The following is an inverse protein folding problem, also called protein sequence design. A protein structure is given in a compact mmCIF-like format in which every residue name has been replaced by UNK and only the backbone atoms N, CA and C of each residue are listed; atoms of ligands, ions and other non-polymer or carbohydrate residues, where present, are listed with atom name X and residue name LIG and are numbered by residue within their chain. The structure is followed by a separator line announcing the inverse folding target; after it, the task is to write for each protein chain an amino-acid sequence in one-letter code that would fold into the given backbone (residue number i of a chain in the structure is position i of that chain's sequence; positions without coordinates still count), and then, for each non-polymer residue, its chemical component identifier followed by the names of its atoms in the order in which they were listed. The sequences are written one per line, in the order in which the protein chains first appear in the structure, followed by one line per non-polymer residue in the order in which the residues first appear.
data_IF_471210646632
#
_entry.id   IF_471210646632
#
_cell.length_a   1.000
_cell.length_b   1.000
_cell.length_c   1.000
_cell.angle_alpha   90.00
_cell.angle_beta   90.00
_cell.angle_gamma   90.00
#
_symmetry.space_group_name_H-M   'P 1'
#
loop_
_entity.id
_entity.type
_entity.pdbx_description
1 polymer ?
#
# COMPACT_ATOMS: atom_id res chain seq x y z
N UNK A 1 -6.41 74.66 41.33
CA UNK A 1 -5.98 73.41 40.04
C UNK A 1 -7.41 72.27 39.28
N UNK A 2 -8.28 72.44 39.99
CA UNK A 2 -9.09 71.83 39.23
C UNK A 2 -10.09 72.43 38.34
N UNK A 3 -10.14 73.90 38.07
CA UNK A 3 -11.02 74.85 37.72
C UNK A 3 -10.42 74.58 35.91
N UNK A 4 -9.06 74.93 36.03
CA UNK A 4 -8.52 74.82 34.49
C UNK A 4 -8.54 73.27 33.65
N UNK A 5 -8.97 72.31 34.80
CA UNK A 5 -9.34 71.11 33.38
C UNK A 5 -11.29 71.16 32.88
N UNK A 6 -11.89 72.09 33.61
CA UNK A 6 -13.32 72.38 32.49
C UNK A 6 -13.57 73.36 31.07
N UNK A 7 -12.14 74.06 31.08
CA UNK A 7 -12.19 75.03 29.94
C UNK A 7 -12.62 74.07 28.71
N UNK A 8 -13.78 74.66 27.63
CA UNK A 8 -13.88 73.84 26.59
C UNK A 8 -12.47 73.63 25.79
N UNK A 9 -11.56 74.67 25.71
CA UNK A 9 -10.04 74.77 25.06
C UNK A 9 -8.96 73.30 25.55
N UNK A 10 -9.61 73.14 26.32
CA UNK A 10 -8.50 72.16 27.14
C UNK A 10 -8.85 70.96 27.39
N UNK A 11 -10.46 71.23 27.36
CA UNK A 11 -11.14 69.78 26.81
C UNK A 11 -11.03 69.40 25.43
N UNK A 12 -10.87 70.36 24.37
CA UNK A 12 -10.84 69.82 22.71
C UNK A 12 -9.55 69.56 22.67
N UNK A 13 -8.11 70.29 23.41
CA UNK A 13 -6.60 69.74 22.95
C UNK A 13 -6.73 68.78 24.06
N UNK A 14 -6.98 68.17 24.73
CA UNK A 14 -6.83 66.60 25.53
C UNK A 14 -7.28 65.70 24.36
N UNK A 15 -8.51 65.82 23.85
CA UNK A 15 -9.24 65.04 22.82
C UNK A 15 -8.71 65.02 21.61
N UNK A 16 -8.17 66.38 21.34
CA UNK A 16 -7.21 66.00 19.93
C UNK A 16 -5.83 65.10 20.12
N UNK A 17 -5.24 65.04 21.35
CA UNK A 17 -4.27 64.60 21.62
C UNK A 17 -4.51 62.94 21.44
N UNK A 18 -5.41 62.66 22.24
CA UNK A 18 -5.94 61.14 21.89
C UNK A 18 -6.16 60.68 20.65
N UNK A 19 -7.02 61.63 19.93
CA UNK A 19 -7.40 60.82 18.78
C UNK A 19 -5.84 60.77 18.04
N UNK A 20 -4.83 61.60 17.94
CA UNK A 20 -3.50 61.78 17.55
C UNK A 20 -3.03 60.62 17.68
N UNK A 21 -2.79 60.08 18.92
CA UNK A 21 -1.90 58.96 19.59
C UNK A 21 -3.12 57.94 19.23
N UNK A 22 -4.15 57.45 19.07
CA UNK A 22 -5.15 56.79 18.04
C UNK A 22 -4.68 56.37 16.80
N UNK A 23 -4.52 57.94 16.47
CA UNK A 23 -4.45 57.48 14.46
C UNK A 23 -2.87 56.95 14.91
N UNK A 24 -1.88 57.40 15.41
CA UNK A 24 -0.50 56.69 15.24
C UNK A 24 -0.57 55.27 15.74
N UNK A 25 -1.31 54.91 16.69
CA UNK A 25 -1.24 53.23 17.23
C UNK A 25 -1.83 52.66 15.69
N UNK A 26 -2.77 53.12 15.61
CA UNK A 26 -3.56 52.48 14.17
C UNK A 26 -2.73 51.95 12.90
N UNK A 27 -2.19 53.61 12.32
CA UNK A 27 -0.98 54.05 11.62
C UNK A 27 0.18 52.43 11.80
N UNK A 28 0.64 52.68 12.96
CA UNK A 28 1.47 51.46 12.81
C UNK A 28 1.21 50.57 13.23
N UNK A 29 -0.21 49.95 13.50
CA UNK A 29 -0.89 48.31 13.84
C UNK A 29 0.21 48.70 14.89
N UNK A 30 0.01 49.11 15.83
CA UNK A 30 0.37 48.80 17.89
C UNK A 30 -0.83 48.34 18.34
N UNK A 31 -0.86 47.70 19.82
CA UNK A 31 -2.14 47.56 20.55
C UNK A 31 -2.83 48.74 20.36
N UNK A 32 -3.86 48.64 20.58
CA UNK A 32 -5.32 47.25 20.29
C UNK A 32 -5.00 47.25 18.75
N UNK A 33 -4.69 47.58 18.15
CA UNK A 33 -5.00 48.10 16.55
C UNK A 33 -4.18 46.95 15.91
N UNK A 34 -3.94 45.87 16.64
CA UNK A 34 -3.05 44.64 15.94
C UNK A 34 -3.44 44.21 15.12
N UNK A 35 -3.03 43.68 13.73
CA UNK A 35 -3.70 42.68 12.66
C UNK A 35 -3.81 41.29 13.34
N UNK A 36 -4.88 40.61 13.25
CA UNK A 36 -5.23 39.34 13.50
C UNK A 36 -5.24 38.50 12.63
N UNK A 37 -4.95 39.00 11.50
CA UNK A 37 -4.46 38.45 10.05
C UNK A 37 -2.76 38.20 10.29
N UNK A 38 -2.47 36.68 9.65
CA UNK A 38 -1.37 36.30 9.42
C UNK A 38 -1.32 35.96 8.24
N UNK A 39 0.00 36.93 7.64
CA UNK A 39 -0.44 36.38 6.18
C UNK A 39 1.18 35.83 5.48
N UNK A 40 1.61 35.50 5.02
CA UNK A 40 2.54 34.62 4.18
C UNK A 40 2.41 34.40 2.59
N UNK A 41 3.90 34.84 1.34
CA UNK A 41 4.00 34.81 0.63
C UNK A 41 4.35 33.36 -0.10
N UNK A 42 5.25 33.16 1.07
CA UNK A 42 5.76 31.53 0.79
C UNK A 42 5.10 30.94 1.09
N UNK A 43 4.19 30.17 0.20
CA UNK A 43 3.59 29.26 0.32
C UNK A 43 3.10 28.52 -0.91
N UNK A 44 2.53 27.38 -1.53
CA UNK A 44 2.87 26.69 -2.58
C UNK A 44 1.95 25.20 -2.07
N UNK A 45 0.76 24.90 -3.95
CA UNK A 45 -0.13 24.05 -3.70
C UNK A 45 0.83 22.77 -3.87
N UNK A 46 0.45 21.79 -2.91
CA UNK A 46 1.12 20.26 -3.32
C UNK A 46 0.20 19.51 -3.51
N UNK A 47 1.01 18.68 -4.31
CA UNK A 47 -0.04 16.91 -4.46
C UNK A 47 0.39 16.13 -4.15
N UNK A 48 0.19 14.23 -3.98
CA UNK A 48 0.86 13.00 -4.12
C UNK A 48 1.50 13.52 -5.70
N UNK A 49 2.66 13.62 -5.75
CA UNK A 49 2.92 12.48 -7.11
C UNK A 49 3.80 11.07 -7.06
N UNK A 50 2.71 9.82 -7.95
CA UNK A 50 3.13 8.80 -7.89
C UNK A 50 4.53 8.68 -9.10
N UNK A 51 5.74 7.96 -9.08
CA UNK A 51 6.09 7.12 -9.98
C UNK A 51 5.82 6.12 -10.07
N UNK A 52 5.67 5.67 -11.56
CA UNK A 52 5.04 4.67 -12.08
C UNK A 52 6.62 3.97 -12.63
N UNK A 53 6.62 3.04 -12.10
CA UNK A 53 7.90 2.17 -12.46
C UNK A 53 7.88 0.65 -13.48
N UNK A 54 8.26 0.09 -13.80
CA UNK A 54 8.80 -1.20 -14.23
C UNK A 54 8.93 -1.80 -13.23
N UNK A 55 8.20 -3.77 -12.81
CA UNK A 55 8.62 -4.31 -11.59
C UNK A 55 9.61 -5.61 -12.88
N UNK A 56 9.51 -5.65 -13.98
CA UNK A 56 10.05 -6.52 -14.72
C UNK A 56 11.23 -6.13 -15.55
N UNK A 57 11.84 -6.60 -15.96
CA UNK A 57 12.51 -6.46 -17.56
C UNK A 57 12.06 -6.37 -18.55
N UNK A 58 12.29 -5.49 -20.00
CA UNK A 58 11.39 -6.09 -21.29
C UNK A 58 11.25 -5.26 -22.26
N UNK A 59 10.74 -5.28 -23.28
CA UNK A 59 10.70 -4.40 -24.57
C UNK A 59 9.18 -3.48 -24.36
N UNK A 60 8.88 -2.39 -24.78
CA UNK A 60 8.14 -1.70 -24.73
C UNK A 60 7.46 -2.18 -25.84
N UNK A 61 5.96 -2.65 -25.94
CA UNK A 61 5.75 -3.10 -26.88
C UNK A 61 4.84 -1.97 -27.41
N UNK A 62 3.89 -1.25 -26.40
CA UNK A 62 3.01 -0.19 -26.21
C UNK A 62 2.66 0.66 -25.53
N UNK A 63 2.20 2.05 -25.73
CA UNK A 63 2.72 2.80 -25.08
C UNK A 63 0.71 3.30 -25.29
N UNK A 64 -0.20 3.50 -23.94
CA UNK A 64 -1.64 3.70 -23.96
C UNK A 64 -2.10 4.87 -24.02
N UNK A 65 -1.07 6.27 -23.26
CA UNK A 65 -0.90 6.77 -22.82
C UNK A 65 -0.06 8.27 -22.92
N UNK A 66 -0.93 9.65 -23.27
CA UNK A 66 -0.12 10.79 -23.44
C UNK A 66 0.51 11.89 -22.32
N UNK A 67 1.28 12.91 -22.57
CA UNK A 67 1.61 14.08 -21.82
C UNK A 67 -0.19 14.37 -21.50
N UNK A 68 0.37 14.64 -20.18
CA UNK A 68 -0.68 15.13 -19.00
C UNK A 68 -2.27 14.93 -19.38
N UNK A 69 -2.62 13.90 -19.85
CA UNK A 69 -3.73 12.62 -20.00
C UNK A 69 -4.30 12.78 -18.59
N UNK A 70 -5.44 12.64 -18.73
CA UNK A 70 -6.42 12.14 -16.96
C UNK A 70 -6.28 10.70 -17.30
N UNK A 71 -5.88 9.93 -16.38
CA UNK A 71 -5.90 8.64 -15.86
C UNK A 71 -6.58 8.47 -14.75
N UNK A 72 -7.37 7.12 -14.99
CA UNK A 72 -8.09 6.47 -13.34
C UNK A 72 -7.31 5.18 -13.02
N UNK A 73 -7.74 4.84 -12.36
CA UNK A 73 -6.96 3.58 -11.06
C UNK A 73 -7.38 2.82 -11.74
N UNK A 74 -6.47 1.70 -12.17
CA UNK A 74 -6.29 0.81 -12.98
C UNK A 74 -6.27 0.53 -14.30
N UNK A 75 -6.07 1.65 -14.75
CA UNK A 75 -5.97 1.93 -16.64
C UNK A 75 -4.85 1.73 -17.15
N UNK A 76 -4.55 0.87 -17.82
CA UNK A 76 -3.08 0.51 -18.79
C UNK A 76 -2.39 1.62 -19.61
N UNK A 77 -1.18 1.81 -18.75
CA UNK A 77 -0.21 3.09 -19.44
C UNK A 77 0.56 2.52 -20.25
N UNK A 78 1.06 1.08 -20.21
CA UNK A 78 1.75 0.89 -20.95
C UNK A 78 1.82 -0.72 -21.10
N UNK A 79 2.24 -1.70 -22.01
CA UNK A 79 2.54 -2.98 -22.10
C UNK A 79 3.53 -3.41 -22.59
N UNK A 80 4.50 -4.20 -21.90
CA UNK A 80 5.53 -5.09 -22.42
C UNK A 80 5.68 -6.09 -23.18
N UNK A 81 6.71 -6.57 -24.12
CA UNK A 81 6.15 -7.90 -24.65
C UNK A 81 5.87 -8.94 -23.65
N UNK A 82 5.05 -9.72 -24.00
CA UNK A 82 4.01 -10.64 -23.08
C UNK A 82 4.88 -12.12 -23.27
N UNK A 83 5.56 -12.22 -24.83
CA UNK A 83 5.65 -13.48 -25.45
C UNK A 83 6.37 -14.36 -24.60
N UNK A 84 7.60 -13.63 -24.05
CA UNK A 84 8.49 -14.67 -22.99
C UNK A 84 7.49 -15.28 -21.93
N UNK A 85 6.93 -14.20 -21.27
CA UNK A 85 6.19 -14.53 -19.73
C UNK A 85 4.69 -15.75 -20.31
N UNK A 86 4.02 -15.57 -21.50
CA UNK A 86 3.22 -16.59 -21.81
C UNK A 86 3.88 -17.97 -21.60
N UNK A 87 5.11 -17.74 -22.29
CA UNK A 87 5.71 -19.03 -22.54
C UNK A 87 6.20 -19.72 -21.14
N UNK A 88 6.57 -18.86 -20.25
CA UNK A 88 7.14 -19.11 -19.34
C UNK A 88 5.71 -19.78 -18.26
N UNK A 89 4.72 -18.75 -17.97
CA UNK A 89 3.20 -19.77 -17.75
C UNK A 89 3.00 -21.34 -18.53
N UNK A 90 2.97 -21.05 -19.59
CA UNK A 90 2.42 -22.45 -20.34
C UNK A 90 3.69 -23.63 -19.91
N UNK A 91 4.51 -23.29 -19.55
CA UNK A 91 6.04 -24.18 -19.02
C UNK A 91 5.74 -24.41 -17.39
N UNK A 92 5.10 -23.33 -16.80
CA UNK A 92 4.73 -23.46 -15.57
C UNK A 92 3.71 -24.34 -15.28
N UNK A 93 2.85 -24.31 -16.03
CA UNK A 93 1.36 -24.89 -15.82
C UNK A 93 1.64 -26.54 -16.40
N UNK A 94 2.32 -26.76 -17.50
CA UNK A 94 2.72 -28.31 -17.99
C UNK A 94 3.49 -28.91 -17.00
N UNK A 95 4.43 -28.44 -16.13
CA UNK A 95 4.86 -29.19 -14.95
C UNK A 95 3.92 -28.86 -13.94
N UNK A 96 2.88 -28.60 -13.49
CA UNK A 96 1.89 -28.47 -12.56
C UNK A 96 1.00 -29.90 -12.79
N UNK A 97 0.47 -30.02 -14.14
CA UNK A 97 -0.31 -30.84 -15.14
C UNK A 97 0.29 -32.17 -14.60
N UNK A 98 1.86 -32.37 -15.27
CA UNK A 98 2.79 -33.84 -15.02
C UNK A 98 2.22 -34.08 -13.45
N UNK A 99 2.89 -33.31 -12.64
CA UNK A 99 2.66 -33.57 -11.30
C UNK A 99 1.19 -33.97 -10.70
N UNK A 100 -0.10 -33.46 -11.08
CA UNK A 100 -1.03 -34.17 -10.72
C UNK A 100 -1.35 -35.27 -11.59
N UNK A 101 -1.22 -35.52 -12.64
CA UNK A 101 -1.13 -36.57 -13.43
C UNK A 101 -0.29 -38.17 -12.49
N UNK A 102 0.64 -37.49 -11.79
CA UNK A 102 1.31 -38.67 -11.31
C UNK A 102 0.84 -38.85 -10.01
N UNK A 103 0.64 -37.46 -9.31
CA UNK A 103 -0.49 -38.01 -7.82
C UNK A 103 -2.10 -38.41 -7.95
N UNK A 104 -2.61 -38.40 -9.62
CA UNK A 104 -3.69 -39.22 -9.92
C UNK A 104 -3.33 -40.72 -10.02
N UNK A 105 -2.15 -40.90 -10.55
CA UNK A 105 -1.88 -42.64 -10.70
C UNK A 105 -1.29 -43.01 -9.36
N UNK A 106 -0.57 -42.72 -8.57
CA UNK A 106 -0.33 -43.18 -7.69
C UNK A 106 -1.74 -43.37 -6.23
N UNK A 107 -2.32 -41.86 -6.65
CA UNK A 107 -4.04 -42.30 -5.89
C UNK A 107 -5.02 -43.12 -6.64
N UNK A 108 -4.61 -44.24 -7.49
CA UNK A 108 -4.99 -45.11 -8.33
C UNK A 108 -5.04 -46.44 -7.88
N UNK A 109 -3.26 -46.20 -8.09
CA UNK A 109 -2.56 -47.62 -7.71
C UNK A 109 -2.79 -48.25 -5.94
N UNK A 110 -3.04 -46.89 -5.05
CA UNK A 110 -2.75 -47.35 -3.91
C UNK A 110 -4.66 -47.27 -3.49
N UNK A 111 -5.75 -47.31 -4.13
CA UNK A 111 -6.80 -47.87 -4.32
C UNK A 111 -7.27 -48.99 -4.86
N UNK A 112 -6.88 -49.42 -6.23
CA UNK A 112 -6.45 -50.82 -6.51
C UNK A 112 -6.12 -51.50 -4.80
N UNK A 113 -4.43 -51.34 -4.88
CA UNK A 113 -3.60 -52.23 -3.38
C UNK A 113 -4.81 -52.16 -1.94
N UNK A 114 -5.62 -51.22 -1.60
CA UNK A 114 -6.52 -51.26 -0.79
C UNK A 114 -7.79 -52.34 -0.75
N UNK A 115 -8.00 -52.32 -2.39
CA UNK A 115 -8.92 -53.22 -2.46
C UNK A 115 -8.70 -54.50 -2.69
N UNK A 116 -6.96 -55.01 -2.69
CA UNK A 116 -6.48 -56.19 -2.49
C UNK A 116 -6.22 -56.69 -0.78
N UNK A 117 -5.97 -55.65 -0.29
CA UNK A 117 -5.71 -55.80 1.33
C UNK A 117 -7.08 -56.46 1.68
N UNK A 118 -8.22 -55.70 1.33
CA UNK A 118 -9.61 -55.64 2.13
C UNK A 118 -10.37 -57.56 1.32
N UNK A 119 -9.76 -58.13 0.32
CA UNK A 119 -10.35 -59.24 -0.40
C UNK A 119 -9.48 -60.18 0.77
N UNK A 120 -7.96 -59.51 1.08
CA UNK A 120 -7.17 -60.84 1.32
C UNK A 120 -7.35 -60.70 2.91
N UNK A 121 -8.17 -59.80 3.77
CA UNK A 121 -8.65 -59.76 5.16
C UNK A 121 -9.45 -60.45 5.48
N UNK A 122 -11.19 -60.10 4.27
CA UNK A 122 -11.80 -61.47 4.30
C UNK A 122 -11.97 -62.36 3.90
N UNK A 123 -10.43 -63.33 2.99
CA UNK A 123 -9.98 -64.30 2.88
C UNK A 123 -9.93 -65.00 4.27
N UNK A 124 -8.30 -64.26 4.79
CA UNK A 124 -8.45 -64.38 6.53
C UNK A 124 -9.19 -64.81 7.07
N UNK A 125 -10.32 -63.78 7.09
CA UNK A 125 -11.31 -64.52 7.98
C UNK A 125 -12.44 -65.45 8.16
N UNK A 126 -12.28 -65.78 6.98
CA UNK A 126 -13.07 -67.06 6.32
C UNK A 126 -11.99 -68.15 6.87
N UNK A 127 -11.13 -68.29 6.75
CA UNK A 127 -10.22 -69.47 7.05
C UNK A 127 -9.57 -69.50 8.79
N UNK A 128 -9.99 -68.24 9.32
CA UNK A 128 -9.91 -68.00 11.16
C UNK A 128 -11.04 -69.37 11.02
N UNK A 129 -12.73 -68.72 10.34
CA UNK A 129 -13.75 -69.29 10.84
C UNK A 129 -14.08 -70.64 10.64
N UNK A 130 -13.23 -71.10 9.58
CA UNK A 130 -13.18 -72.40 9.51
C UNK A 130 -12.65 -73.09 10.22
N UNK A 131 -11.37 -72.44 10.89
CA UNK A 131 -10.37 -73.50 12.09
C UNK A 131 -11.28 -73.67 13.29
N UNK A 132 -12.09 -72.30 13.86
CA UNK A 132 -12.73 -72.22 14.72
C UNK A 132 -14.04 -72.77 15.17
N UNK A 133 -14.68 -73.58 13.98
CA UNK A 133 -15.64 -74.49 13.71
C UNK A 133 -15.63 -75.63 13.93
N UNK A 134 -14.43 -76.28 14.28
CA UNK A 134 -14.25 -77.29 14.66
C UNK A 134 -14.27 -78.26 16.42
N UNK A 135 -14.58 -77.76 16.92
CA UNK A 135 -14.53 -77.98 18.18
C UNK A 135 -14.61 -79.48 18.59
N UNK A 136 -14.12 -80.73 18.83
CA UNK A 136 -14.53 -81.76 19.73
C UNK A 136 -14.58 -82.94 18.60
N UNK A 137 -13.98 -83.83 17.94
CA UNK A 137 -13.96 -84.99 17.95
C UNK A 137 -12.60 -85.76 18.25
N UNK A 138 -12.21 -86.15 19.50
CA UNK A 138 -11.34 -87.47 19.93
C UNK A 138 -11.68 -88.35 18.84
N UNK A 139 -10.70 -89.01 17.91
CA UNK A 139 -10.04 -90.09 17.82
C UNK A 139 -9.13 -90.05 17.26
N UNK A 140 -7.62 -90.24 17.47
CA UNK A 140 -6.66 -91.16 16.63
C UNK A 140 -6.62 -91.35 15.42
N UNK A 141 -6.59 -90.80 14.80
CA UNK A 141 -5.96 -91.14 13.39
C UNK A 141 -5.10 -90.49 12.64
N UNK A 142 -3.66 -90.78 13.05
CA UNK A 142 -2.55 -90.51 12.93
C UNK A 142 -2.53 -90.00 10.76
N UNK A 143 -2.44 -88.85 10.87
CA UNK A 143 -2.21 -88.38 9.73
C UNK A 143 -1.91 -86.68 10.13
N UNK A 144 -0.41 -86.53 10.16
CA UNK A 144 0.89 -86.27 10.34
C UNK A 144 1.13 -85.09 9.11
N UNK A 145 -0.02 -84.79 8.72
CA UNK A 145 0.68 -84.06 6.80
C UNK A 145 -0.32 -82.70 6.87
N UNK A 146 -1.74 -82.63 7.61
CA UNK A 146 -2.53 -81.71 7.06
C UNK A 146 -2.33 -80.37 8.43
N UNK A 147 -2.16 -80.47 9.62
CA UNK A 147 -2.44 -79.57 10.75
C UNK A 147 -0.90 -78.75 10.66
N UNK A 148 -0.11 -79.20 10.01
CA UNK A 148 1.05 -78.11 9.83
C UNK A 148 1.36 -77.93 8.38
N UNK A 149 0.30 -78.01 7.11
CA UNK A 149 -0.20 -77.59 6.01
C UNK A 149 -0.91 -76.15 6.21
N UNK A 150 -2.26 -76.45 7.25
CA UNK A 150 -3.04 -75.36 7.53
C UNK A 150 -2.71 -74.22 8.19
N UNK A 151 -1.65 -74.19 8.96
CA UNK A 151 -0.92 -73.04 9.52
C UNK A 151 0.48 -72.56 8.91
N UNK A 152 0.50 -73.39 7.97
CA UNK A 152 1.66 -72.59 6.93
C UNK A 152 1.14 -72.08 5.96
N UNK A 153 -0.48 -72.45 5.46
CA UNK A 153 -0.94 -71.62 4.64
C UNK A 153 -1.33 -70.18 5.61
N UNK A 154 -1.86 -69.97 6.64
CA UNK A 154 -2.59 -69.11 7.63
C UNK A 154 -1.10 -68.30 7.71
N UNK A 155 -0.34 -68.92 7.74
CA UNK A 155 1.13 -67.88 8.07
C UNK A 155 1.41 -66.82 6.74
N UNK A 156 1.82 -68.27 5.58
CA UNK A 156 2.09 -67.27 4.74
C UNK A 156 0.80 -66.07 4.20
N UNK A 157 -0.14 -66.21 4.52
CA UNK A 157 -1.58 -65.01 4.44
C UNK A 157 -1.46 -63.57 4.79
N UNK A 158 -0.73 -64.10 6.34
CA UNK A 158 -1.17 -63.35 7.25
C UNK A 158 0.80 -62.09 6.57
N UNK A 159 2.04 -62.98 6.19
CA UNK A 159 2.87 -62.83 5.25
C UNK A 159 2.59 -61.49 4.66
N UNK A 160 1.46 -62.36 3.87
CA UNK A 160 1.33 -61.61 2.42
C UNK A 160 0.41 -60.53 2.40
N UNK A 161 -0.50 -60.30 3.77
CA UNK A 161 -0.90 -59.17 3.78
C UNK A 161 -0.35 -57.98 4.50
N UNK A 162 0.87 -59.04 5.28
CA UNK A 162 1.64 -57.27 6.14
C UNK A 162 2.74 -56.76 4.74
N UNK A 163 3.07 -57.49 4.15
CA UNK A 163 3.49 -57.04 2.57
C UNK A 163 2.80 -55.74 2.29
N UNK A 164 1.40 -55.99 1.26
CA UNK A 164 0.78 -55.10 1.34
C UNK A 164 0.03 -53.99 1.76
N UNK A 165 -0.09 -54.33 3.12
CA UNK A 165 0.00 -53.32 4.11
C UNK A 165 1.66 -52.21 4.13
N UNK A 166 2.46 -52.63 4.11
CA UNK A 166 3.94 -51.96 3.88
C UNK A 166 4.19 -51.56 2.60
N UNK A 167 3.49 -51.89 1.71
CA UNK A 167 3.67 -51.25 0.46
C UNK A 167 2.42 -50.47 0.23
N UNK A 168 1.17 -50.67 1.17
CA UNK A 168 0.03 -49.31 1.07
C UNK A 168 0.79 -48.01 1.84
N UNK A 169 1.23 -48.51 2.68
CA UNK A 169 1.96 -46.99 3.52
C UNK A 169 3.12 -46.00 3.09
N UNK A 170 4.01 -47.09 2.19
CA UNK A 170 4.78 -46.60 0.98
C UNK A 170 4.25 -45.79 0.38
N UNK A 171 2.94 -46.00 -0.39
CA UNK A 171 2.45 -45.28 -1.44
C UNK A 171 1.66 -44.08 -0.85
N UNK A 172 1.34 -44.00 0.43
CA UNK A 172 0.48 -43.00 1.27
C UNK A 172 1.72 -42.25 1.37
N UNK A 173 3.03 -42.33 1.90
CA UNK A 173 4.25 -41.10 1.88
C UNK A 173 4.53 -40.91 0.55
N UNK A 174 4.97 -41.86 -0.51
CA UNK A 174 4.85 -40.92 -1.95
C UNK A 174 4.00 -40.20 -2.26
N UNK A 175 2.33 -40.26 -1.80
CA UNK A 175 1.58 -39.65 -2.52
C UNK A 175 2.00 -38.48 -2.00
N UNK A 176 1.61 -38.11 -0.16
CA UNK A 176 2.10 -36.63 0.56
C UNK A 176 3.11 -35.80 -0.18
N UNK A 177 4.84 -36.82 -0.29
CA UNK A 177 5.38 -36.29 -1.21
C UNK A 177 5.23 -35.54 -2.23
N UNK A 178 4.38 -36.04 -3.14
CA UNK A 178 3.43 -35.40 -4.66
C UNK A 178 2.96 -34.30 -4.63
N UNK A 179 2.55 -34.33 -3.19
CA UNK A 179 1.06 -33.29 -2.70
C UNK A 179 1.73 -32.21 -2.43
N UNK A 180 2.92 -32.37 -1.91
CA UNK A 180 4.12 -31.08 -1.32
C UNK A 180 4.68 -30.48 -2.55
N UNK A 181 5.16 -31.67 -3.77
CA UNK A 181 5.92 -31.48 -4.89
C UNK A 181 4.12 -30.65 -6.07
N UNK A 182 3.11 -31.21 -5.83
CA UNK A 182 1.82 -30.16 -6.80
C UNK A 182 1.51 -28.79 -6.12
N UNK A 183 1.85 -28.97 -4.55
CA UNK A 183 1.74 -27.21 -4.37
C UNK A 183 2.77 -26.16 -4.52
N UNK A 184 4.33 -26.89 -4.36
CA UNK A 184 5.32 -26.31 -5.13
C UNK A 184 5.52 -25.50 -6.46
N UNK A 185 4.82 -26.54 -7.20
CA UNK A 185 4.50 -26.27 -8.73
C UNK A 185 3.50 -25.06 -8.81
N UNK A 186 2.76 -25.40 -8.53
CA UNK A 186 1.14 -24.54 -8.05
C UNK A 186 1.47 -22.79 -7.78
N UNK A 187 2.50 -23.16 -6.67
CA UNK A 187 3.29 -21.43 -6.91
C UNK A 187 4.19 -21.11 -7.80
N UNK A 188 4.34 -22.07 -8.54
CA UNK A 188 5.29 -21.64 -9.71
C UNK A 188 4.21 -21.08 -10.84
N UNK A 189 3.25 -21.46 -10.78
CA UNK A 189 2.46 -20.79 -11.90
C UNK A 189 2.41 -20.09 -11.51
N UNK A 190 1.94 -19.33 -10.56
CA UNK A 190 1.37 -18.14 -9.65
C UNK A 190 2.51 -17.22 -10.02
N UNK A 191 3.56 -17.61 -9.59
CA UNK A 191 4.83 -16.86 -9.79
C UNK A 191 4.67 -16.38 -11.53
N UNK A 192 4.89 -17.14 -12.44
CA UNK A 192 4.47 -16.99 -13.94
C UNK A 192 3.62 -16.33 -14.32
N UNK A 193 2.54 -15.82 -13.67
CA UNK A 193 1.06 -15.27 -14.07
C UNK A 193 1.09 -13.86 -13.41
N UNK A 194 2.34 -13.62 -12.28
CA UNK A 194 2.73 -12.58 -11.45
C UNK A 194 2.97 -11.81 -12.82
N UNK A 195 4.52 -12.62 -13.01
CA UNK A 195 5.38 -11.94 -14.23
C UNK A 195 4.40 -11.48 -15.41
N UNK A 196 3.66 -11.95 -15.57
CA UNK A 196 2.87 -11.81 -16.90
C UNK A 196 2.15 -10.70 -16.52
N UNK A 197 1.49 -10.65 -15.70
CA UNK A 197 0.64 -9.36 -15.32
C UNK A 197 1.57 -8.24 -15.23
N UNK A 198 2.83 -8.49 -14.21
CA UNK A 198 3.55 -7.29 -14.65
C UNK A 198 3.98 -6.80 -15.71
N UNK A 199 3.49 -7.21 -17.10
CA UNK A 199 3.99 -6.74 -18.61
C UNK A 199 3.27 -5.70 -18.62
N UNK A 200 2.01 -5.70 -17.87
CA UNK A 200 0.71 -4.62 -17.75
C UNK A 200 1.28 -3.67 -16.71
N UNK A 201 1.84 -2.73 -17.51
CA UNK A 201 1.65 -1.35 -16.10
C UNK A 201 0.62 -0.56 -16.38
N UNK A 202 -0.22 -0.54 -15.09
CA UNK A 202 -1.53 0.41 -14.41
C UNK A 202 -1.07 1.34 -13.95
N UNK A 203 -2.26 2.32 -14.18
CA UNK A 203 -2.05 3.40 -12.82
C UNK A 203 -2.84 2.94 -11.47
N UNK A 204 -1.90 3.23 -10.86
CA UNK A 204 -1.33 3.12 -9.14
C UNK A 204 -2.93 3.80 -8.44
N UNK A 205 -3.52 4.69 -9.39
CA UNK A 205 -4.20 6.00 -8.73
C UNK A 205 -4.89 6.96 -9.85
N UNK A 206 -6.26 7.72 -9.62
CA UNK A 206 -6.56 8.38 -10.61
C UNK A 206 -5.86 9.91 -10.59
N UNK A 207 -5.95 10.58 -11.27
CA UNK A 207 -4.75 11.51 -11.55
C UNK A 207 -4.61 12.37 -12.68
N UNK A 208 -3.45 12.92 -13.32
CA UNK A 208 -3.15 13.57 -14.30
C UNK A 208 -1.67 12.65 -14.86
N UNK A 209 -1.48 12.37 -16.30
CA UNK A 209 -0.10 11.85 -16.49
C UNK A 209 0.97 12.90 -16.47
N UNK A 210 2.11 13.10 -16.10
CA UNK A 210 3.08 14.07 -16.43
C UNK A 210 4.10 13.44 -17.77
N UNK A 211 5.17 13.69 -17.90
CA UNK A 211 5.65 14.06 -19.14
C UNK A 211 6.26 12.29 -19.50
N UNK A 212 5.57 11.58 -20.04
CA UNK A 212 6.31 9.85 -20.48
C UNK A 212 7.60 10.14 -21.27
N UNK A 213 8.38 9.46 -20.46
CA UNK A 213 9.77 9.33 -20.81
C UNK A 213 9.93 8.59 -21.47
N UNK A 214 9.26 7.04 -21.18
CA UNK A 214 9.71 6.14 -22.26
C UNK A 214 9.36 5.70 -23.62
N UNK A 215 9.83 5.16 -24.75
CA UNK A 215 9.60 4.91 -26.05
C UNK A 215 9.01 3.55 -26.06
N UNK A 216 8.61 3.37 -27.75
CA UNK A 216 8.11 2.08 -27.70
C UNK A 216 9.23 1.82 -28.48
N UNK A 217 9.65 0.16 -28.28
CA UNK A 217 10.71 -0.63 -28.63
C UNK A 217 11.82 -0.37 -27.80
N UNK A 218 11.75 0.14 -26.66
CA UNK A 218 12.71 0.81 -25.63
C UNK A 218 12.78 -0.53 -24.61
N UNK A 219 13.84 -0.97 -24.47
CA UNK A 219 14.31 -2.07 -23.37
C UNK A 219 14.16 -1.71 -22.14
N UNK A 220 13.60 -2.24 -21.23
CA UNK A 220 13.75 -2.04 -19.61
C UNK A 220 13.95 -2.49 -18.37
N UNK A 221 14.83 -1.95 -17.39
CA UNK A 221 14.77 -2.56 -16.14
C UNK A 221 14.08 -2.53 -15.16
N UNK A 222 13.80 -3.21 -14.22
CA UNK A 222 13.26 -3.29 -12.98
C UNK A 222 13.91 -1.54 -12.56
N UNK A 223 12.84 -1.01 -11.87
CA UNK A 223 13.08 0.56 -11.17
C UNK A 223 13.25 1.51 -12.44
N UNK A 224 12.93 0.71 -13.20
CA UNK A 224 13.07 2.46 -14.80
C UNK A 224 11.88 2.87 -14.32
N UNK A 225 12.16 4.40 -14.05
CA UNK A 225 11.11 5.27 -14.34
C UNK A 225 10.44 5.33 -15.43
N UNK A 226 9.52 5.32 -15.94
CA UNK A 226 8.18 5.13 -17.03
C UNK A 226 7.67 7.20 -17.13
N UNK A 227 6.93 6.96 -15.61
CA UNK A 227 6.12 8.14 -16.40
C UNK A 227 5.36 8.72 -14.66
N UNK A 228 5.00 9.80 -14.19
CA UNK A 228 4.76 10.41 -12.94
C UNK A 228 3.11 10.19 -13.06
N UNK A 229 2.81 9.73 -12.27
CA UNK A 229 1.01 10.28 -11.88
C UNK A 229 0.88 11.44 -10.32
N UNK A 230 0.37 12.00 -11.18
CA UNK A 230 0.15 13.37 -10.14
C UNK A 230 -1.73 13.59 -9.80
N UNK A 231 -1.73 12.97 -8.52
CA UNK A 231 -3.17 12.69 -7.86
C UNK A 231 -3.90 14.77 -7.58
N UNK A 232 -5.28 14.24 -8.15
CA UNK A 232 -6.57 15.56 -7.93
C UNK A 232 -6.02 15.65 -6.32
N UNK A 233 -5.66 14.98 -5.46
CA UNK A 233 -5.55 15.23 -4.02
C UNK A 233 -4.24 16.29 -3.83
N UNK A 234 -4.96 17.57 -3.36
CA UNK A 234 -3.59 18.68 -3.07
C UNK A 234 -4.26 19.28 -1.99
N UNK A 235 -2.96 20.15 -1.34
CA UNK A 235 -3.31 21.06 -0.33
C UNK A 235 -2.40 21.77 -0.31
N UNK A 236 -2.07 22.76 0.49
CA UNK A 236 -1.08 23.95 0.50
C UNK A 236 -0.46 23.66 1.73
N UNK A 237 0.80 24.20 1.47
CA UNK A 237 2.36 24.04 2.42
C UNK A 237 2.37 26.01 2.56
N UNK A 238 2.32 26.08 3.26
CA UNK A 238 2.40 27.68 3.75
C UNK A 238 3.45 27.95 5.00
N UNK A 239 4.45 28.72 4.79
CA UNK A 239 5.61 28.78 5.58
C UNK A 239 5.47 30.09 6.24
N UNK A 240 4.86 30.11 7.59
CA UNK A 240 5.18 30.76 8.39
C UNK A 240 6.32 31.12 8.99
N UNK A 241 6.58 32.34 9.72
CA UNK A 241 7.88 32.71 10.64
C UNK A 241 7.27 32.15 11.90
N UNK A 242 7.83 32.01 12.88
CA UNK A 242 7.89 31.23 14.51
C UNK A 242 6.78 32.59 15.18
N UNK A 243 6.91 34.04 14.99
CA UNK A 243 6.42 34.77 15.93
C UNK A 243 5.10 34.78 15.28
N UNK A 244 4.60 34.71 14.32
CA UNK A 244 3.12 34.56 13.48
C UNK A 244 2.11 33.74 14.22
N UNK A 245 3.10 32.07 14.43
CA UNK A 245 2.19 30.80 14.73
C UNK A 245 1.78 30.59 16.17
N UNK A 246 2.12 31.64 17.20
CA UNK A 246 1.49 31.92 18.50
C UNK A 246 -0.02 31.70 18.98
N UNK A 247 -0.32 32.53 17.96
CA UNK A 247 -2.39 32.41 17.72
C UNK A 247 -2.62 31.74 16.80
N UNK A 248 -2.19 30.92 16.45
CA UNK A 248 -2.66 30.13 14.74
C UNK A 248 -2.70 28.59 15.64
N UNK A 249 -3.94 27.84 15.46
CA UNK A 249 -4.83 26.57 15.41
C UNK A 249 -4.66 25.67 14.29
N UNK A 250 -4.95 24.61 14.90
CA UNK A 250 -5.69 23.58 13.81
C UNK A 250 -6.99 24.38 13.57
N UNK A 251 -8.03 23.79 12.64
CA UNK A 251 -9.07 24.22 11.95
C UNK A 251 -9.43 25.67 11.92
N UNK A 252 -8.98 26.70 12.35
CA UNK A 252 -8.75 28.04 11.72
C UNK A 252 -9.31 28.41 10.23
N UNK A 253 -9.98 29.06 9.66
CA UNK A 253 -10.00 29.14 8.43
C UNK A 253 -9.12 30.35 7.97
N UNK A 254 -8.72 29.99 6.63
CA UNK A 254 -7.36 30.33 5.96
C UNK A 254 -8.37 30.94 4.60
N UNK A 255 -7.50 31.75 4.44
CA UNK A 255 -8.45 32.92 2.76
C UNK A 255 -6.93 32.63 2.46
N UNK A 256 -6.55 31.88 0.69
CA UNK A 256 -5.39 32.17 -0.20
C UNK A 256 -5.52 32.30 -1.48
N UNK A 257 -5.38 32.97 -1.91
CA UNK A 257 -4.87 34.05 -3.73
C UNK A 257 -4.20 33.43 -4.41
N UNK A 258 -4.62 32.57 -5.36
CA UNK A 258 -3.78 32.21 -6.56
C UNK A 258 -3.04 33.02 -7.57
N UNK A 259 -1.85 33.22 -7.68
CA UNK A 259 -1.43 34.32 -8.77
C UNK A 259 -1.41 33.85 -10.33
N UNK A 260 -1.99 32.22 -10.54
CA UNK A 260 -1.90 32.08 -11.71
C UNK A 260 -4.00 32.10 -12.36
N UNK A 261 -4.32 32.21 -11.33
CA UNK A 261 -5.88 32.64 -11.42
C UNK A 261 -6.41 34.10 -11.12
N UNK A 262 -5.29 35.16 -11.61
CA UNK A 262 -5.71 36.64 -11.78
C UNK A 262 -6.59 36.81 -9.71
N UNK A 263 -5.43 36.29 -8.71
CA UNK A 263 -5.87 36.64 -7.28
C UNK A 263 -7.17 36.05 -7.53
N UNK A 264 -7.73 35.01 -8.06
CA UNK A 264 -8.95 34.30 -6.98
C UNK A 264 -8.71 33.66 -5.84
N UNK A 265 -9.99 34.28 -4.94
CA UNK A 265 -9.92 34.26 -3.42
C UNK A 265 -10.44 32.74 -3.46
N UNK A 266 -9.87 31.73 -2.89
CA UNK A 266 -10.05 30.58 -2.08
C UNK A 266 -10.11 30.38 -0.66
N UNK A 267 -11.04 29.19 0.17
CA UNK A 267 -11.10 29.56 1.14
C UNK A 267 -10.53 27.88 1.69
N UNK A 268 -9.67 27.52 2.68
CA UNK A 268 -9.43 26.70 2.91
C UNK A 268 -9.29 26.53 4.93
N UNK A 269 -8.89 25.36 5.31
CA UNK A 269 -8.45 25.32 7.05
C UNK A 269 -7.38 25.23 7.10
N UNK A 270 -6.27 25.17 8.44
CA UNK A 270 -5.14 24.70 9.10
C UNK A 270 -5.74 23.17 9.12
N UNK A 271 -4.71 22.78 8.62
CA UNK A 271 -4.98 20.89 8.73
C UNK A 271 -3.67 20.64 9.65
N UNK A 272 -2.63 20.84 9.68
CA UNK A 272 -1.15 20.56 11.28
C UNK A 272 -0.79 21.58 10.65
N UNK A 273 0.10 21.61 11.78
CA UNK A 273 1.65 22.32 11.69
C UNK A 273 2.63 21.26 11.57
N UNK A 274 4.32 21.27 10.79
CA UNK A 274 5.18 20.46 10.77
C UNK A 274 5.66 20.65 12.01
N UNK A 275 5.87 19.68 12.27
CA UNK A 275 6.81 19.35 14.03
C UNK A 275 8.00 20.00 14.40
N UNK A 276 8.71 20.45 13.37
CA UNK A 276 9.51 20.95 13.43
C UNK A 276 9.89 22.29 12.70
N UNK A 277 11.20 23.03 12.40
CA UNK A 277 11.38 23.99 11.55
C UNK A 277 11.70 23.44 10.21
N UNK A 278 11.75 24.18 8.92
CA UNK A 278 12.24 24.25 8.16
C UNK A 278 13.74 23.77 8.24
N UNK A 279 14.50 24.18 9.17
CA UNK A 279 15.90 23.89 9.30
C UNK A 279 16.39 22.54 10.08
N UNK A 280 16.12 21.97 10.31
CA UNK A 280 15.92 20.82 11.46
C UNK A 280 15.47 19.37 10.14
N UNK A 281 15.13 19.47 9.32
CA UNK A 281 14.28 18.78 8.18
C UNK A 281 15.55 19.22 6.97
N UNK A 282 15.99 19.83 7.26
CA UNK A 282 17.67 20.29 6.30
C UNK A 282 18.46 19.57 6.35
N UNK A 283 18.80 18.40 5.18
CA UNK A 283 20.02 17.86 5.15
C UNK A 283 21.71 18.25 5.29
N UNK A 284 21.49 19.40 5.05
CA UNK A 284 22.72 20.41 5.04
C UNK A 284 22.61 21.30 6.28
N UNK A 285 22.68 20.90 7.48
CA UNK A 285 23.29 21.74 8.59
C UNK A 285 24.58 22.66 9.09
N UNK A 286 23.49 23.41 8.41
CA UNK A 286 24.86 24.69 8.63
C UNK A 286 25.60 25.15 10.38
N UNK A 287 26.25 24.03 10.44
CA UNK A 287 27.14 24.23 12.17
C UNK A 287 28.01 25.84 12.22
N UNK A 288 27.08 26.69 12.90
CA UNK A 288 26.81 27.99 13.22
C UNK A 288 27.81 28.48 14.36
N UNK A 289 28.68 26.89 14.27
CA UNK A 289 29.72 27.27 15.65
C UNK A 289 31.10 28.11 15.15
N UNK A 290 31.33 28.90 14.30
CA UNK A 290 32.23 30.02 14.41
C UNK A 290 31.35 31.53 14.47
N UNK A 291 31.33 32.23 15.58
CA UNK A 291 31.90 32.88 16.59
C UNK A 291 31.07 34.51 15.92
N UNK A 292 29.54 34.56 15.53
CA UNK A 292 28.76 35.59 15.87
C UNK A 292 27.66 34.75 15.20
N UNK A 293 26.86 34.55 17.09
CA UNK A 293 25.02 33.97 16.55
C UNK A 293 23.78 35.13 16.18
N UNK A 294 23.81 35.18 14.99
CA UNK A 294 22.69 35.24 14.53
C UNK A 294 21.62 34.82 14.81
N UNK A 295 20.56 35.33 15.07
CA UNK A 295 18.85 34.82 15.43
C UNK A 295 18.38 35.63 14.02
N UNK A 296 18.20 34.26 13.18
CA UNK A 296 17.68 34.24 12.18
C UNK A 296 15.95 33.86 12.44
N UNK A 297 14.57 34.24 11.92
CA UNK A 297 13.64 33.95 12.41
C UNK A 297 13.71 32.61 11.67
N UNK A 298 13.19 31.76 12.32
CA UNK A 298 13.04 30.05 11.43
C UNK A 298 11.34 30.39 10.87
N UNK A 299 11.07 29.38 10.31
CA UNK A 299 9.75 28.91 9.34
C UNK A 299 9.53 27.47 9.53
N UNK A 300 8.39 27.64 10.39
CA UNK A 300 7.30 26.66 10.06
C UNK A 300 6.22 26.38 9.48
N UNK A 301 6.52 25.08 8.57
CA UNK A 301 5.17 24.93 7.55
C UNK A 301 4.03 24.65 8.20
N UNK A 302 2.76 25.06 7.81
CA UNK A 302 1.92 24.64 8.09
C UNK A 302 0.82 24.46 6.99
N UNK A 303 0.21 23.25 7.19
CA UNK A 303 -0.60 22.28 5.70
C UNK A 303 -1.79 23.06 6.27
N UNK A 304 -2.52 23.32 4.89
CA UNK A 304 -3.98 24.18 5.03
C UNK A 304 -4.61 22.95 3.42
N UNK A 305 -5.78 22.21 3.82
CA UNK A 305 -6.49 22.06 3.05
C UNK A 305 -7.70 22.88 2.62
N UNK A 306 -7.98 22.49 1.58
CA UNK A 306 -8.99 23.55 0.84
C UNK A 306 -10.09 22.90 1.02
N UNK A 307 -11.33 23.74 1.38
CA UNK A 307 -12.50 23.51 1.56
C UNK A 307 -13.27 22.83 0.07
N UNK A 308 -13.78 21.78 -0.06
CA UNK A 308 -14.63 21.02 -1.08
C UNK A 308 -15.72 22.17 -2.06
N UNK A 309 -15.69 21.85 -3.22
CA UNK A 309 -16.91 22.47 -4.04
C UNK A 309 -16.64 23.70 -4.20
N UNK A 310 -15.74 24.45 -4.30
CA UNK A 310 -14.96 25.72 -4.56
C UNK A 310 -14.77 26.15 -6.28
N UNK A 311 -15.15 27.04 -6.95
CA UNK A 311 -15.07 27.21 -8.12
C UNK A 311 -13.89 28.02 -8.77
N UNK A 312 -13.04 26.96 -9.54
CA UNK A 312 -11.42 27.15 -9.55
C UNK A 312 -10.48 26.64 -9.03
N UNK A 313 -10.88 25.63 -7.84
CA UNK A 313 -10.26 24.28 -7.45
C UNK A 313 -9.88 23.51 -8.11
N UNK A 314 -10.55 22.98 -9.24
CA UNK A 314 -10.29 21.90 -10.52
C UNK A 314 -8.96 22.75 -11.53
N UNK A 315 -8.49 24.26 -11.03
CA UNK A 315 -7.41 24.79 -11.98
C UNK A 315 -6.57 24.73 -11.13
N UNK A 316 -6.18 24.01 -9.94
CA UNK A 316 -5.38 24.29 -8.97
C UNK A 316 -4.46 23.01 -9.53
N UNK A 317 -3.10 23.36 -9.70
CA UNK A 317 -1.89 22.57 -10.25
C UNK A 317 -1.02 22.94 -8.84
N UNK A 318 -0.63 21.19 -8.36
CA UNK A 318 0.84 21.20 -7.44
C UNK A 318 2.14 22.42 -8.52
N UNK A 319 2.80 22.84 -7.69
CA UNK A 319 3.53 23.60 -7.94
C UNK A 319 3.17 25.47 -7.99
N UNK A 320 2.01 25.58 -8.27
CA UNK A 320 1.51 26.68 -8.30
C UNK A 320 2.15 27.43 -6.94
N UNK A 321 2.17 29.06 -6.98
CA UNK A 321 2.04 29.95 -5.49
C UNK A 321 1.01 30.23 -5.24
N UNK A 322 0.80 30.73 -3.89
CA UNK A 322 -0.03 31.77 -3.37
C UNK A 322 -0.03 31.84 -2.22
N UNK A 323 -0.67 33.29 -1.71
CA UNK A 323 -0.41 34.25 -1.07
C UNK A 323 -1.44 33.64 0.10
N UNK A 324 -1.46 33.17 1.08
CA UNK A 324 -2.59 32.74 2.32
C UNK A 324 -2.33 33.24 3.54
N UNK A 325 -3.78 33.75 3.75
CA UNK A 325 -4.51 34.85 5.14
C UNK A 325 -5.14 33.91 5.92
N UNK A 326 -4.66 33.73 7.26
CA UNK A 326 -5.02 32.93 8.40
C UNK A 326 -5.52 34.35 9.52
N UNK A 327 -7.15 34.25 9.57
CA UNK A 327 -7.87 35.20 10.72
C UNK A 327 -7.54 34.06 11.95
N UNK A 328 -6.50 34.53 12.84
CA UNK A 328 -6.21 33.87 13.87
C UNK A 328 -7.41 34.86 15.30
N UNK A 329 -8.57 35.54 14.97
CA UNK A 329 -9.60 36.15 15.55
C UNK A 329 -10.30 35.49 15.76
N UNK A 330 -10.80 34.16 14.72
CA UNK A 330 -12.10 32.72 14.37
C UNK A 330 -11.03 32.11 15.52
N UNK A 331 -12.05 31.51 16.19
CA UNK A 331 -11.66 30.09 16.75
C UNK A 331 -12.24 28.74 15.48
N UNK A 332 -11.09 27.96 15.84
CA UNK A 332 -11.69 26.82 15.22
C UNK A 332 -12.51 26.13 15.49
N UNK A 333 -13.79 26.08 14.55
CA UNK A 333 -15.12 25.61 14.50
C UNK A 333 -14.71 24.24 14.93
N UNK A 334 -15.07 23.59 16.32
CA UNK A 334 -15.10 22.42 16.92
C UNK A 334 -15.45 21.30 15.82
N UNK A 335 -14.60 20.36 15.45
CA UNK A 335 -14.93 18.83 15.13
C UNK A 335 -15.30 18.54 16.52
#
# INVERSE_FOLDING_TARGET
MIRALRSKATIVTFLSGVIGILLILWAWRLPPFVSTIQMTDNASIKGNVTLVSSQISGVIEKIYVQDYQKVEQGMLLFKLDDSLFKQQLAQAQAVLDSKNAKLASIALQAQLLQGEINKAEAELARSQTFSNVIPGHNKKLSFDGSANSSSRSLSQLLEALDTKRQLRKQLDLERQSLQSEVAGASVGVELAKLNLNHTKIVSPRTGYIGVVGARVGQYIVPNTQLVSVISDDIWIIANYKETQLSKMRVGQPVVFSVDALNNQKLTGRVDRFAPATGSEFSLLKTDTAIGNFIKIAQRVSVRIALDPGQEGAEKLIPGMSVVTYVDTAQRASGG
#
